data_IF_057520836796
#
_entry.id   IF_057520836796
#
_cell.length_a   1.000
_cell.length_b   1.000
_cell.length_c   1.000
_cell.angle_alpha   90.00
_cell.angle_beta   90.00
_cell.angle_gamma   90.00
#
_symmetry.space_group_name_H-M   'P 1'
#
loop_
_entity.id
_entity.type
_entity.pdbx_description
1 polymer ?
#
# COMPACT_ATOMS: atom_id res chain seq x y z
N UNK A 1 -0.39 5.00 53.15
CA UNK A 1 1.20 6.30 52.74
C UNK A 1 1.70 5.81 51.39
N UNK A 2 1.58 7.09 50.28
CA UNK A 2 2.29 6.52 49.46
C UNK A 2 3.76 6.31 49.42
N UNK A 3 4.60 5.11 49.52
CA UNK A 3 5.76 5.71 49.48
C UNK A 3 6.64 5.86 48.00
N UNK A 4 7.66 6.76 48.95
CA UNK A 4 8.28 7.58 47.54
C UNK A 4 9.24 6.75 46.52
N UNK A 5 9.02 6.64 45.69
CA UNK A 5 9.80 5.94 44.69
C UNK A 5 11.63 5.92 44.87
N UNK A 6 11.86 4.25 44.97
CA UNK A 6 13.28 4.93 45.20
C UNK A 6 14.17 4.66 44.17
N UNK A 7 15.42 5.07 43.89
CA UNK A 7 16.62 4.75 43.06
C UNK A 7 16.47 3.79 42.25
N UNK A 8 16.48 2.52 42.96
CA UNK A 8 16.03 1.35 41.96
C UNK A 8 15.34 1.11 41.47
N UNK A 9 13.86 1.55 42.24
CA UNK A 9 12.93 1.41 41.11
C UNK A 9 13.15 2.00 40.07
N UNK A 10 13.32 3.35 39.87
CA UNK A 10 13.39 4.65 39.04
C UNK A 10 14.38 3.74 37.86
N UNK A 11 15.25 3.02 38.52
CA UNK A 11 16.60 2.56 37.26
C UNK A 11 15.79 1.28 36.49
N UNK A 12 15.04 0.70 37.45
CA UNK A 12 14.26 -0.65 36.91
C UNK A 12 13.02 -0.37 36.17
N UNK A 13 12.30 0.99 36.57
CA UNK A 13 11.21 1.48 35.08
C UNK A 13 11.95 1.95 34.12
N UNK A 14 13.09 3.03 33.95
CA UNK A 14 13.70 3.16 32.72
C UNK A 14 14.21 1.87 32.06
N UNK A 15 14.59 1.41 32.65
CA UNK A 15 14.71 -0.04 31.55
C UNK A 15 13.85 -1.19 31.00
N UNK A 16 12.58 -0.73 31.87
CA UNK A 16 11.07 -1.55 30.94
C UNK A 16 11.12 -0.67 30.23
N UNK A 17 11.08 0.57 30.24
CA UNK A 17 10.28 1.80 29.06
C UNK A 17 11.18 1.60 28.03
N UNK A 18 12.29 1.65 28.21
CA UNK A 18 13.23 0.84 27.08
C UNK A 18 13.05 -0.06 25.96
N UNK A 19 12.98 -1.56 27.09
CA UNK A 19 12.59 -2.68 26.60
C UNK A 19 11.09 -2.72 25.56
N UNK A 20 10.22 -1.89 26.87
CA UNK A 20 9.34 -1.75 25.70
C UNK A 20 9.40 -0.75 24.34
N UNK A 21 9.90 0.29 24.38
CA UNK A 21 9.96 0.91 23.10
C UNK A 21 10.64 -0.19 21.95
N UNK A 22 11.60 -0.73 22.27
CA UNK A 22 12.44 -0.95 21.65
C UNK A 22 10.80 -2.54 20.59
N UNK A 23 10.33 -3.30 21.70
CA UNK A 23 9.19 -3.91 21.04
C UNK A 23 8.15 -3.35 20.22
N UNK A 24 7.83 -2.25 20.69
CA UNK A 24 6.67 -1.08 20.34
C UNK A 24 7.44 -1.47 18.76
N UNK A 25 8.44 -0.63 18.71
CA UNK A 25 9.52 -0.42 17.31
C UNK A 25 9.41 -1.29 16.06
N UNK A 26 9.67 -2.95 17.13
CA UNK A 26 9.49 -4.42 16.26
C UNK A 26 8.17 -4.03 15.85
N UNK A 27 7.20 -3.78 16.42
CA UNK A 27 5.65 -4.27 16.25
C UNK A 27 5.10 -3.39 15.29
N UNK A 28 6.16 -1.74 14.95
CA UNK A 28 5.76 -1.34 13.96
C UNK A 28 6.04 -1.59 12.82
N UNK A 29 7.30 -2.54 12.42
CA UNK A 29 8.06 -2.85 11.35
C UNK A 29 7.23 -4.02 10.69
N UNK A 30 6.83 -4.96 11.63
CA UNK A 30 6.05 -6.28 11.36
C UNK A 30 4.48 -5.89 10.95
N UNK A 31 3.84 -4.73 11.40
CA UNK A 31 2.72 -3.68 10.70
C UNK A 31 2.95 -3.42 9.71
N UNK A 32 4.44 -2.63 9.42
CA UNK A 32 4.37 -2.09 7.81
C UNK A 32 4.51 -3.53 6.91
N UNK A 33 4.80 -4.35 7.58
CA UNK A 33 5.13 -5.92 6.50
C UNK A 33 3.54 -6.44 6.17
N UNK A 34 2.93 -6.27 7.09
CA UNK A 34 1.31 -6.51 7.03
C UNK A 34 0.67 -5.79 6.13
N UNK A 35 0.78 -4.48 6.41
CA UNK A 35 -0.04 -3.22 5.58
C UNK A 35 0.81 -3.55 4.14
N UNK A 36 1.67 -3.80 3.71
CA UNK A 36 2.00 -4.41 2.16
C UNK A 36 1.79 -5.43 1.43
N UNK A 37 1.67 -6.35 2.64
CA UNK A 37 1.06 -7.63 1.95
C UNK A 37 -0.34 -7.80 1.84
N UNK A 38 -1.29 -7.07 2.91
CA UNK A 38 -2.23 -6.64 2.35
C UNK A 38 -2.76 -5.70 1.55
N UNK A 39 -1.68 -5.01 0.75
CA UNK A 39 -2.43 -3.77 -0.36
C UNK A 39 -1.72 -5.07 -1.77
N UNK A 40 -1.05 -5.78 -1.79
CA UNK A 40 -1.17 -6.90 -2.62
C UNK A 40 -2.04 -7.61 -2.99
N UNK A 41 -2.68 -8.20 -1.20
CA UNK A 41 -4.19 -9.04 -1.74
C UNK A 41 -4.74 -7.94 -2.83
N UNK A 42 -4.79 -6.80 -2.25
CA UNK A 42 -6.08 -5.51 -3.05
C UNK A 42 -5.62 -5.12 -4.25
N UNK A 43 -4.11 -5.38 -4.71
CA UNK A 43 -4.17 -5.01 -6.10
C UNK A 43 -4.28 -6.35 -7.31
N UNK A 44 -4.23 -7.62 -6.38
CA UNK A 44 -4.48 -8.73 -7.32
C UNK A 44 -6.36 -8.95 -7.24
N UNK A 45 -6.58 -8.31 -6.43
CA UNK A 45 -8.84 -8.62 -6.21
C UNK A 45 -9.08 -7.53 -7.52
N UNK A 46 -7.94 -6.60 -7.51
CA UNK A 46 -8.36 -5.36 -8.32
C UNK A 46 -8.39 -5.56 -9.98
N UNK A 47 -7.08 -6.74 -9.69
CA UNK A 47 -7.22 -6.61 -12.01
C UNK A 47 -6.76 -8.48 -11.46
N UNK A 48 -7.53 -9.16 -10.84
CA UNK A 48 -8.21 -10.52 -11.25
C UNK A 48 -8.23 -10.84 -12.47
N UNK A 49 -8.78 -10.14 -13.40
CA UNK A 49 -9.05 -10.08 -14.93
C UNK A 49 -7.72 -10.81 -15.50
N UNK A 50 -6.82 -9.56 -15.33
CA UNK A 50 -5.44 -10.16 -16.33
C UNK A 50 -5.59 -11.40 -16.28
N UNK A 51 -5.67 -12.13 -15.55
CA UNK A 51 -4.94 -13.44 -15.54
C UNK A 51 -6.26 -14.30 -16.05
N UNK A 52 -7.39 -13.96 -16.35
CA UNK A 52 -8.47 -14.42 -16.64
C UNK A 52 -8.43 -15.01 -18.31
N UNK A 53 -8.25 -16.57 -17.71
CA UNK A 53 -8.25 -17.37 -19.24
C UNK A 53 -9.69 -17.10 -20.28
N UNK A 54 -10.97 -16.34 -19.77
CA UNK A 54 -12.12 -16.17 -20.50
C UNK A 54 -11.59 -15.21 -21.16
N UNK A 55 -11.04 -13.83 -20.88
CA UNK A 55 -10.49 -12.98 -21.73
C UNK A 55 -9.67 -13.13 -22.73
N UNK A 56 -8.75 -14.01 -22.34
CA UNK A 56 -7.66 -14.35 -23.55
C UNK A 56 -8.71 -15.09 -24.71
N UNK A 57 -9.39 -16.01 -24.38
CA UNK A 57 -10.62 -16.38 -25.38
C UNK A 57 -11.19 -15.93 -26.40
N UNK A 58 -11.82 -14.78 -25.71
CA UNK A 58 -12.90 -13.99 -25.96
C UNK A 58 -11.85 -12.78 -26.95
N UNK A 59 -11.27 -12.50 -26.69
CA UNK A 59 -9.73 -11.54 -27.65
C UNK A 59 -9.57 -12.79 -28.61
N UNK A 60 -9.03 -14.22 -28.54
CA UNK A 60 -8.88 -14.77 -29.94
C UNK A 60 -10.07 -15.01 -30.58
N UNK A 61 -11.20 -14.90 -30.07
CA UNK A 61 -12.63 -15.14 -31.05
C UNK A 61 -12.39 -13.80 -31.92
N UNK A 62 -12.39 -12.73 -30.87
CA UNK A 62 -13.12 -11.25 -31.55
C UNK A 62 -11.62 -11.23 -32.90
N UNK A 63 -10.47 -11.46 -32.54
CA UNK A 63 -9.16 -11.10 -33.48
C UNK A 63 -9.55 -12.07 -34.54
N UNK A 64 -10.12 -13.68 -34.50
CA UNK A 64 -10.54 -14.40 -35.96
C UNK A 64 -11.76 -14.05 -36.75
N UNK A 65 -12.81 -13.13 -36.05
CA UNK A 65 -13.54 -12.83 -36.50
C UNK A 65 -13.81 -11.10 -37.25
N UNK A 66 -12.50 -10.52 -36.68
CA UNK A 66 -11.92 -9.62 -37.32
C UNK A 66 -11.11 -9.43 -38.74
N UNK A 67 -10.24 -10.80 -38.80
CA UNK A 67 -9.73 -11.23 -40.05
C UNK A 67 -10.35 -11.84 -41.02
N UNK A 68 -11.75 -12.73 -40.36
CA UNK A 68 -12.37 -12.88 -41.59
C UNK A 68 -13.04 -12.15 -42.07
N UNK A 69 -13.29 -10.93 -41.81
CA UNK A 69 -14.31 -10.15 -42.11
C UNK A 69 -13.48 -8.54 -42.92
N UNK A 70 -12.47 -8.51 -42.27
CA UNK A 70 -10.59 -8.17 -43.28
C UNK A 70 -10.95 -9.16 -44.72
N UNK A 71 -11.00 -10.32 -45.29
CA UNK A 71 -10.58 -11.00 -46.09
C UNK A 71 -12.28 -11.04 -46.65
N UNK A 72 -12.87 -10.90 -46.45
CA UNK A 72 -14.39 -10.19 -46.81
C UNK A 72 -14.52 -9.19 -47.36
N UNK A 73 -14.00 -7.91 -46.68
CA UNK A 73 -13.89 -6.71 -47.56
C UNK A 73 -12.36 -6.67 -48.61
N UNK A 74 -11.68 -7.41 -48.62
CA UNK A 74 -10.37 -7.10 -49.08
C UNK A 74 -11.02 -7.98 -50.64
N UNK A 75 -11.86 -9.02 -50.48
CA UNK A 75 -12.55 -9.85 -51.30
C UNK A 75 -13.66 -8.35 -52.50
N UNK A 76 -14.35 -7.90 -51.49
CA UNK A 76 -15.18 -7.22 -52.56
C UNK A 76 -14.32 -5.92 -52.78
N UNK A 77 -12.96 -5.20 -52.40
CA UNK A 77 -12.42 -4.35 -52.89
C UNK A 77 -12.02 -4.66 -54.51
N UNK A 78 -10.98 -6.43 -54.09
CA UNK A 78 -10.38 -6.78 -55.40
C UNK A 78 -11.50 -6.65 -56.90
N UNK A 79 -12.57 -7.11 -56.10
CA UNK A 79 -13.62 -7.60 -57.07
C UNK A 79 -14.39 -5.96 -57.77
N UNK A 80 -14.18 -4.88 -57.22
CA UNK A 80 -14.56 -3.84 -57.41
C UNK A 80 -13.87 -2.74 -57.93
N UNK A 81 -12.18 -3.35 -57.96
CA UNK A 81 -11.13 -2.45 -58.73
C UNK A 81 -10.83 -1.57 -57.90
N UNK A 82 -11.29 -1.35 -56.56
CA UNK A 82 -10.53 -0.40 -55.38
C UNK A 82 -9.33 -0.74 -55.38
N UNK A 83 -7.98 0.17 -55.48
CA UNK A 83 -6.60 -0.40 -55.02
C UNK A 83 -6.52 -0.42 -53.34
N UNK A 84 -5.38 -1.11 -53.13
CA UNK A 84 -5.20 -1.82 -51.80
C UNK A 84 -5.54 -0.16 -51.16
N UNK A 85 -4.63 0.83 -51.22
CA UNK A 85 -4.85 2.16 -50.20
C UNK A 85 -5.85 2.64 -50.09
N UNK A 86 -6.96 2.39 -50.97
CA UNK A 86 -8.37 3.01 -50.54
C UNK A 86 -9.01 1.66 -50.28
N UNK A 87 -8.73 0.72 -49.91
CA UNK A 87 -9.55 -0.30 -49.43
C UNK A 87 -9.51 -0.21 -47.36
N UNK A 88 -10.91 -0.43 -46.90
CA UNK A 88 -10.96 -0.12 -45.77
C UNK A 88 -10.15 -1.00 -44.77
N UNK A 89 -9.62 -0.95 -43.78
CA UNK A 89 -9.49 -1.97 -42.72
C UNK A 89 -9.74 -1.99 -41.31
N UNK A 90 -10.15 -3.14 -40.92
CA UNK A 90 -10.82 -3.24 -39.44
C UNK A 90 -9.48 -3.63 -38.65
N UNK A 91 -9.64 -2.77 -37.51
CA UNK A 91 -8.52 -2.90 -36.17
C UNK A 91 -9.40 -3.45 -35.14
N UNK A 92 -9.37 -4.05 -34.40
CA UNK A 92 -9.44 -4.42 -32.82
C UNK A 92 -8.09 -4.02 -32.24
N UNK A 93 -8.75 -3.32 -31.26
CA UNK A 93 -7.51 -3.08 -30.19
C UNK A 93 -8.39 -3.18 -28.70
N UNK A 94 -7.87 -2.87 -27.77
CA UNK A 94 -8.08 -2.32 -25.91
C UNK A 94 -8.56 -1.04 -26.47
N UNK A 95 -9.36 -0.59 -25.83
CA UNK A 95 -9.82 0.86 -25.52
C UNK A 95 -8.74 2.19 -24.64
N UNK A 96 -7.64 0.97 -24.14
CA UNK A 96 -6.99 1.52 -23.02
C UNK A 96 -5.61 0.53 -23.38
N UNK A 97 -4.05 0.74 -23.02
CA UNK A 97 -3.14 -0.40 -23.45
C UNK A 97 -3.14 -1.57 -23.00
N UNK A 98 -4.31 -1.74 -22.47
CA UNK A 98 -4.68 -3.32 -21.84
C UNK A 98 -3.78 -3.51 -20.98
N UNK A 99 -3.47 -5.12 -20.94
CA UNK A 99 -2.84 -5.39 -19.81
C UNK A 99 -1.17 -4.66 -19.78
N UNK A 100 -1.16 -4.02 -20.53
CA UNK A 100 0.36 -3.32 -20.41
C UNK A 100 0.59 -2.17 -19.52
N UNK A 101 -1.15 -1.24 -20.20
CA UNK A 101 -1.20 -0.05 -18.51
C UNK A 101 -1.75 -0.91 -17.23
N UNK A 102 -2.17 -1.86 -17.38
CA UNK A 102 -2.80 -2.23 -15.96
C UNK A 102 -0.97 -2.76 -15.27
N UNK A 103 0.03 -3.47 -15.79
CA UNK A 103 0.69 -3.55 -15.12
C UNK A 103 1.81 -2.49 -14.87
N UNK A 104 2.07 -1.23 -15.75
CA UNK A 104 2.71 -0.18 -15.66
C UNK A 104 1.85 0.95 -14.54
N UNK A 105 0.27 0.46 -13.87
CA UNK A 105 -0.70 0.92 -13.32
C UNK A 105 -0.42 0.30 -11.85
N UNK A 106 0.03 -0.77 -12.04
CA UNK A 106 -0.16 -1.93 -10.87
C UNK A 106 1.55 -1.35 -10.15
N UNK A 107 2.36 -1.36 -10.73
CA UNK A 107 3.76 -1.19 -10.51
C UNK A 107 3.65 0.12 -9.65
N UNK A 108 3.08 1.53 -10.37
CA UNK A 108 3.11 2.65 -10.07
C UNK A 108 2.04 2.90 -8.75
N UNK A 109 1.01 2.10 -8.17
CA UNK A 109 0.41 2.20 -7.25
C UNK A 109 1.10 1.43 -6.23
N UNK A 110 2.24 0.39 -6.53
CA UNK A 110 2.75 -0.37 -5.17
C UNK A 110 3.80 0.46 -4.84
N UNK A 111 4.25 1.49 -5.50
CA UNK A 111 5.61 2.51 -5.58
C UNK A 111 4.83 3.37 -4.61
N UNK A 112 3.99 4.10 -4.89
CA UNK A 112 3.31 5.07 -3.84
C UNK A 112 2.85 4.55 -2.66
N UNK A 113 2.32 2.64 -2.82
CA UNK A 113 2.32 2.68 -1.42
C UNK A 113 3.05 2.28 -0.75
N UNK A 114 4.08 1.43 -1.01
CA UNK A 114 5.14 1.80 -0.53
C UNK A 114 6.16 2.03 0.11
N UNK A 115 6.16 3.62 -0.15
CA UNK A 115 6.50 5.07 -0.07
C UNK A 115 5.91 5.73 1.00
N UNK A 116 4.73 5.29 0.85
CA UNK A 116 3.77 5.75 2.11
C UNK A 116 3.96 4.89 3.31
N UNK A 117 3.55 3.59 3.23
CA UNK A 117 3.83 2.40 4.42
C UNK A 117 5.07 2.98 5.12
N UNK A 118 6.45 3.16 4.67
CA UNK A 118 7.34 3.40 4.70
C UNK A 118 7.44 5.16 5.43
N UNK A 119 6.99 5.93 5.35
CA UNK A 119 6.96 7.22 6.11
C UNK A 119 6.29 7.04 7.05
N UNK A 120 5.21 6.64 6.79
CA UNK A 120 4.09 6.01 7.93
C UNK A 120 4.74 5.23 9.74
N UNK A 121 5.93 4.39 8.84
CA UNK A 121 6.40 3.40 9.98
C UNK A 121 7.44 4.40 10.39
N UNK A 122 8.19 4.99 9.40
CA UNK A 122 9.13 6.21 10.24
C UNK A 122 8.60 7.01 11.11
N UNK A 123 7.30 7.85 10.79
CA UNK A 123 6.76 8.20 11.81
C UNK A 123 6.18 7.98 13.04
N UNK A 124 5.67 6.64 12.96
CA UNK A 124 5.06 5.80 13.79
C UNK A 124 6.37 5.34 15.27
N UNK A 125 7.43 4.87 14.35
CA UNK A 125 9.18 4.85 15.35
C UNK A 125 9.26 6.07 15.93
N UNK A 126 9.60 7.35 15.62
CA UNK A 126 9.93 8.43 15.84
C UNK A 126 8.37 8.83 16.97
N UNK A 127 7.25 8.24 17.16
CA UNK A 127 6.35 8.89 17.75
C UNK A 127 6.42 7.64 19.34
N UNK A 128 7.29 7.00 18.78
CA UNK A 128 7.19 6.10 19.87
C UNK A 128 8.54 6.34 21.06
N UNK A 129 9.59 7.09 20.07
CA UNK A 129 10.73 7.02 20.82
C UNK A 129 10.28 8.75 21.91
N UNK A 130 10.05 9.60 21.07
CA UNK A 130 9.91 10.74 21.62
C UNK A 130 8.55 10.05 23.16
N UNK A 131 7.67 9.27 22.82
CA UNK A 131 7.27 8.75 24.09
C UNK A 131 7.69 8.26 25.49
N UNK A 132 9.12 7.24 24.75
CA UNK A 132 9.69 6.73 25.39
C UNK A 132 10.69 7.76 26.38
N UNK A 133 11.30 8.61 25.88
CA UNK A 133 11.81 10.18 26.03
C UNK A 133 11.22 10.78 27.29
N UNK A 134 9.84 11.13 26.91
CA UNK A 134 9.11 12.07 28.25
C UNK A 134 9.03 10.74 29.42
N UNK A 135 8.38 9.19 28.80
CA UNK A 135 8.20 8.59 30.29
C UNK A 135 9.72 8.57 31.05
N UNK A 136 11.06 8.47 30.33
CA UNK A 136 12.00 8.48 31.20
C UNK A 136 11.94 9.51 31.71
N UNK A 137 11.67 10.80 31.16
CA UNK A 137 12.19 12.50 32.01
C UNK A 137 11.05 11.80 33.13
N UNK A 138 10.11 12.09 32.69
CA UNK A 138 8.27 11.79 34.08
C UNK A 138 9.12 10.87 35.48
N UNK A 139 9.90 9.73 35.03
CA UNK A 139 10.64 8.68 36.24
C UNK A 139 11.55 9.55 36.54
N UNK A 140 12.35 9.91 36.04
CA UNK A 140 13.38 10.52 36.48
C UNK A 140 13.12 11.70 37.46
N UNK A 141 12.63 12.55 37.71
CA UNK A 141 12.10 13.92 38.30
C UNK A 141 11.49 13.75 39.03
N UNK A 142 10.78 12.31 39.22
CA UNK A 142 9.99 11.80 40.40
C UNK A 142 8.81 12.05 40.95
N UNK A 143 8.37 12.59 39.38
CA UNK A 143 6.77 13.24 39.68
C UNK A 143 5.71 12.02 39.62
N UNK A 144 6.01 10.36 39.26
CA UNK A 144 5.42 9.73 39.34
C UNK A 144 5.46 8.78 41.06
N UNK A 145 4.36 8.51 41.03
CA UNK A 145 4.14 7.65 42.19
C UNK A 145 4.26 5.85 41.51
N UNK A 146 4.31 5.08 42.09
CA UNK A 146 4.49 3.37 41.29
C UNK A 146 2.98 3.20 40.60
N UNK A 147 2.03 3.87 40.71
CA UNK A 147 0.53 3.46 39.90
C UNK A 147 0.28 4.74 39.05
N UNK A 148 0.71 5.32 39.05
CA UNK A 148 1.05 6.48 37.97
C UNK A 148 2.29 6.00 37.02
N UNK A 149 3.25 5.32 37.14
CA UNK A 149 3.52 4.93 36.37
C UNK A 149 3.71 3.73 35.54
N UNK A 150 3.00 2.99 36.05
CA UNK A 150 2.27 1.56 35.58
C UNK A 150 1.00 2.06 34.64
N UNK A 151 0.28 3.28 35.19
CA UNK A 151 -0.99 3.51 33.87
C UNK A 151 -0.43 4.51 32.63
N UNK A 152 0.97 5.28 32.79
CA UNK A 152 1.45 5.56 32.16
C UNK A 152 2.34 4.78 31.17
N UNK A 153 2.92 4.04 31.36
CA UNK A 153 3.36 2.42 30.43
C UNK A 153 2.09 1.65 29.99
N UNK A 154 0.89 2.16 30.44
CA UNK A 154 -0.07 1.40 29.22
C UNK A 154 -0.42 2.30 28.50
N UNK A 155 -0.28 3.55 28.76
CA UNK A 155 -0.65 4.23 28.03
C UNK A 155 0.13 4.79 26.17
N UNK A 156 0.77 3.46 25.96
CA UNK A 156 2.05 3.79 24.70
C UNK A 156 1.04 3.26 23.67
N UNK A 157 0.95 4.36 22.84
CA UNK A 157 -0.04 3.87 21.75
C UNK A 157 0.33 2.60 20.66
N UNK A 158 -0.27 1.84 20.43
CA UNK A 158 -0.34 0.56 19.51
C UNK A 158 0.16 1.06 18.38
N UNK A 159 0.62 0.14 17.61
CA UNK A 159 1.23 0.30 16.45
C UNK A 159 -0.34 0.44 15.43
N UNK A 160 -1.02 0.00 15.35
CA UNK A 160 -2.27 -0.22 14.65
C UNK A 160 -3.28 1.65 14.98
N UNK A 161 -2.89 1.96 15.88
CA UNK A 161 -3.37 3.11 16.17
C UNK A 161 -2.38 4.38 15.43
N UNK A 162 -1.09 4.18 15.15
CA UNK A 162 -0.02 4.97 14.67
C UNK A 162 -0.17 4.54 13.03
N UNK A 163 -0.79 3.02 12.35
CA UNK A 163 -0.30 2.54 11.51
C UNK A 163 -1.86 2.13 10.83
N UNK A 164 -2.63 2.92 10.68
CA UNK A 164 -3.69 2.67 9.95
C UNK A 164 -3.71 1.80 8.37
N UNK A 165 -4.99 1.23 8.28
CA UNK A 165 -4.92 0.74 7.09
C UNK A 165 -4.88 0.87 5.88
N UNK A 166 -3.87 0.96 4.90
CA UNK A 166 -3.56 1.43 3.61
C UNK A 166 -4.62 0.94 2.45
N UNK A 167 -5.41 1.90 2.22
CA UNK A 167 -6.59 1.48 0.81
C UNK A 167 -6.07 1.54 -0.81
N UNK A 168 -6.77 1.16 -1.36
CA UNK A 168 -6.33 1.25 -3.07
C UNK A 168 -7.01 2.76 -3.14
N UNK A 169 -8.20 3.43 -2.76
CA UNK A 169 -8.84 4.37 -3.11
C UNK A 169 -7.66 5.71 -2.30
N UNK A 170 -7.21 5.55 -1.50
CA UNK A 170 -6.02 6.23 -0.62
C UNK A 170 -5.29 6.00 -1.31
N UNK A 171 -4.38 5.48 -1.98
CA UNK A 171 -3.08 5.88 -2.96
C UNK A 171 -3.82 5.82 -4.05
N UNK A 172 -4.59 6.24 -4.66
CA UNK A 172 -4.86 6.19 -6.07
C UNK A 172 -5.09 7.79 -6.00
N UNK A 173 -5.66 8.92 -4.57
CA UNK A 173 -5.75 10.13 -4.27
C UNK A 173 -4.37 10.02 -3.73
N UNK A 174 -2.81 9.78 -3.36
CA UNK A 174 -2.01 9.88 -3.34
C UNK A 174 -1.07 10.59 -4.40
N UNK A 175 -1.52 9.54 -5.88
CA UNK A 175 -1.01 9.49 -6.99
C UNK A 175 -1.59 10.50 -7.61
N UNK A 176 -2.72 11.08 -7.89
CA UNK A 176 -3.64 12.23 -8.08
C UNK A 176 -1.96 13.40 -7.74
N UNK A 177 -2.70 13.62 -6.10
CA UNK A 177 -1.94 14.34 -5.88
C UNK A 177 0.02 14.60 -6.19
N UNK A 178 0.68 13.37 -6.45
CA UNK A 178 1.91 13.34 -7.11
C UNK A 178 2.05 13.81 -8.35
N UNK A 179 1.27 13.83 -9.08
CA UNK A 179 0.76 13.87 -10.51
C UNK A 179 0.34 15.42 -10.77
N UNK A 180 -0.14 15.85 -9.97
CA UNK A 180 -0.14 17.65 -9.82
C UNK A 180 0.32 18.75 -9.55
N UNK A 181 1.45 18.01 -8.54
CA UNK A 181 2.71 18.49 -8.18
C UNK A 181 4.33 19.04 -8.87
#
# INVERSE_FOLDING_TARGET
MTEAMTRADRETLIKIARQRERVAKSAAKERAAILAADFEKQLDRRYSYDENEIWERATLVATKAVELAQKEVAYECERLGIPRQFAPMLSMGWHARGRNESKAERAEMRRVAMKQIEAVEKSARTAIERQSVETQEKIMVGGLTTDQARLFLESMPTPEALMPVLTLDRVEMLLIEEKNA
#
